data_IF_125484070081
#
_entry.id   IF_125484070081
#
_cell.length_a   1.000
_cell.length_b   1.000
_cell.length_c   1.000
_cell.angle_alpha   90.00
_cell.angle_beta   90.00
_cell.angle_gamma   90.00
#
_symmetry.space_group_name_H-M   'P 1'
#
loop_
_entity.id
_entity.type
_entity.pdbx_description
1 polymer ?
#
# COMPACT_ATOMS: atom_id res chain seq x y z
N UNK A 1 21.19 -14.70 5.42
CA UNK A 1 21.33 -13.83 6.63
C UNK A 1 20.82 -12.90 6.30
N UNK A 2 20.17 -12.36 7.73
CA UNK A 2 19.57 -10.85 7.69
C UNK A 2 18.03 -10.85 7.38
N UNK A 3 17.27 -11.64 6.56
CA UNK A 3 16.27 -11.38 6.46
C UNK A 3 14.98 -10.51 7.69
N UNK A 4 15.60 -11.60 8.58
CA UNK A 4 14.71 -10.20 9.76
C UNK A 4 15.19 -8.95 10.16
N UNK A 5 16.50 -8.93 10.11
CA UNK A 5 16.46 -7.56 9.96
C UNK A 5 16.37 -6.14 8.63
N UNK A 6 16.05 -6.53 7.82
CA UNK A 6 15.13 -6.32 6.56
C UNK A 6 13.96 -6.23 7.09
N UNK A 7 13.25 -7.24 7.41
CA UNK A 7 11.71 -6.89 7.75
C UNK A 7 11.33 -5.44 9.00
N UNK A 8 12.65 -5.96 9.96
CA UNK A 8 12.21 -5.33 11.53
C UNK A 8 12.26 -3.55 10.60
N UNK A 9 13.74 -3.43 10.02
CA UNK A 9 13.72 -2.04 9.42
C UNK A 9 12.83 -1.43 8.11
N UNK A 10 11.76 -2.51 7.43
CA UNK A 10 10.94 -1.82 6.75
C UNK A 10 9.52 -2.05 7.48
N UNK A 11 9.30 -2.95 8.57
CA UNK A 11 7.75 -2.55 9.13
C UNK A 11 8.72 -2.78 10.26
N UNK A 12 8.82 -1.97 11.71
CA UNK A 12 9.49 -1.82 12.86
C UNK A 12 8.12 -2.31 13.64
N UNK A 13 8.67 -3.41 14.81
CA UNK A 13 7.80 -4.01 15.37
C UNK A 13 6.51 -3.20 16.12
N UNK A 14 7.17 -2.56 17.07
CA UNK A 14 6.29 -0.74 17.82
C UNK A 14 5.23 -0.40 16.89
N UNK A 15 5.18 -0.50 15.36
CA UNK A 15 4.10 0.31 14.52
C UNK A 15 3.18 -1.15 14.09
N UNK A 16 4.06 -1.84 12.99
CA UNK A 16 3.25 -3.14 12.58
C UNK A 16 3.07 -4.54 12.71
N UNK A 17 3.28 -4.60 14.36
CA UNK A 17 2.14 -5.44 15.80
C UNK A 17 1.23 -5.20 15.87
N UNK A 18 0.27 -5.88 15.59
CA UNK A 18 -1.82 -5.32 15.57
C UNK A 18 -1.70 -5.51 17.59
N UNK A 19 -2.35 -5.08 18.17
CA UNK A 19 -2.61 -5.09 19.05
C UNK A 19 -3.13 -6.46 19.73
N UNK A 20 -2.64 -6.99 21.28
CA UNK A 20 -2.67 -8.23 21.24
C UNK A 20 -1.88 -9.74 20.51
N UNK A 21 -1.05 -8.51 19.40
CA UNK A 21 -0.08 -9.72 18.91
C UNK A 21 1.02 -10.03 19.44
N UNK A 22 2.18 -11.14 19.50
CA UNK A 22 3.01 -11.27 19.80
C UNK A 22 4.23 -10.68 18.65
N UNK A 23 5.19 -9.69 18.32
CA UNK A 23 5.48 -9.34 17.63
C UNK A 23 6.87 -10.41 16.98
N UNK A 24 7.18 -11.02 18.19
CA UNK A 24 8.19 -12.08 17.44
C UNK A 24 7.80 -13.26 16.38
N UNK A 25 6.41 -13.41 17.39
CA UNK A 25 5.62 -14.72 16.10
C UNK A 25 5.21 -14.05 14.73
N UNK A 26 4.59 -13.07 14.98
CA UNK A 26 4.14 -12.22 13.55
C UNK A 26 5.48 -12.19 12.29
N UNK A 27 6.93 -12.08 13.10
CA UNK A 27 8.19 -11.63 12.14
C UNK A 27 8.57 -13.18 12.05
N UNK A 28 8.47 -14.24 12.90
CA UNK A 28 8.91 -15.49 12.68
C UNK A 28 7.47 -16.35 11.47
N UNK A 29 6.58 -15.46 11.52
CA UNK A 29 5.87 -16.15 10.22
C UNK A 29 6.25 -15.39 9.25
N UNK A 30 6.16 -14.14 9.11
CA UNK A 30 6.63 -13.46 7.72
C UNK A 30 8.25 -14.26 7.51
N UNK A 31 9.16 -14.20 8.09
CA UNK A 31 10.10 -15.07 7.50
C UNK A 31 10.27 -16.47 6.99
N UNK A 32 9.16 -16.99 7.40
CA UNK A 32 9.02 -18.57 7.16
C UNK A 32 8.20 -18.53 5.94
N UNK A 33 7.16 -17.37 5.42
CA UNK A 33 7.00 -16.92 4.24
C UNK A 33 7.50 -16.55 3.10
N UNK A 34 8.91 -15.77 3.80
CA UNK A 34 8.97 -15.22 3.09
C UNK A 34 10.49 -16.31 2.31
N UNK A 35 10.75 -17.02 2.93
CA UNK A 35 12.03 -17.98 2.11
C UNK A 35 10.89 -19.45 1.53
N UNK A 36 9.30 -18.88 1.24
CA UNK A 36 9.19 -19.62 0.32
C UNK A 36 9.32 -19.43 -1.27
N UNK A 37 9.76 -18.40 -1.61
CA UNK A 37 9.99 -17.30 -2.48
C UNK A 37 11.69 -17.42 -2.93
N UNK A 38 11.44 -18.55 -4.17
CA UNK A 38 12.81 -18.05 -4.73
C UNK A 38 13.53 -16.59 -5.49
N UNK A 39 14.96 -16.19 -4.84
CA UNK A 39 15.57 -15.62 -5.43
C UNK A 39 15.25 -15.05 -6.80
N UNK A 40 15.08 -15.64 -7.52
CA UNK A 40 14.22 -15.23 -8.99
C UNK A 40 12.88 -14.91 -9.03
N UNK A 41 11.87 -15.38 -8.07
CA UNK A 41 10.35 -14.92 -7.84
C UNK A 41 10.69 -13.43 -7.22
N UNK A 42 11.54 -13.38 -6.29
CA UNK A 42 12.11 -12.08 -5.44
C UNK A 42 12.35 -11.06 -6.73
N UNK A 43 13.57 -11.39 -7.37
CA UNK A 43 13.99 -10.36 -8.47
C UNK A 43 12.97 -10.21 -9.56
N UNK A 44 11.87 -10.75 -9.77
CA UNK A 44 10.92 -10.46 -11.00
C UNK A 44 9.86 -9.66 -10.37
N UNK A 45 9.37 -9.78 -9.07
CA UNK A 45 8.74 -9.05 -8.55
C UNK A 45 8.85 -7.60 -8.35
N UNK A 46 10.01 -7.46 -7.93
CA UNK A 46 10.57 -6.18 -7.94
C UNK A 46 10.73 -5.34 -9.33
N UNK A 47 11.72 -6.16 -10.58
CA UNK A 47 11.83 -5.80 -11.39
C UNK A 47 10.75 -5.40 -12.29
N UNK A 48 9.53 -6.29 -12.41
CA UNK A 48 8.19 -5.89 -12.57
C UNK A 48 7.72 -4.99 -12.20
N UNK A 49 7.55 -4.48 -10.34
CA UNK A 49 6.76 -3.23 -10.17
C UNK A 49 7.60 -1.91 -10.46
N UNK A 50 8.79 -1.97 -10.47
CA UNK A 50 9.62 -1.06 -11.15
C UNK A 50 10.09 -0.50 -12.67
N UNK A 51 9.41 -1.53 -13.37
CA UNK A 51 9.68 -1.26 -14.85
C UNK A 51 8.28 -1.50 -15.78
N UNK A 52 7.25 -1.37 -14.73
CA UNK A 52 5.97 -1.05 -15.18
C UNK A 52 5.48 0.07 -15.82
N UNK A 53 4.89 0.07 -17.26
CA UNK A 53 4.73 0.38 -18.03
C UNK A 53 3.33 1.11 -18.32
N UNK A 54 1.96 2.11 -17.90
CA UNK A 54 0.79 1.55 -18.48
C UNK A 54 0.85 1.61 -19.85
N UNK A 55 -0.42 1.39 -20.13
CA UNK A 55 -0.67 0.46 -21.55
C UNK A 55 -1.24 2.40 -22.02
N UNK A 56 -1.10 2.79 -23.49
CA UNK A 56 -1.96 3.50 -23.68
C UNK A 56 -3.60 2.97 -23.15
N UNK A 57 -4.32 4.06 -22.53
CA UNK A 57 -5.84 3.74 -22.40
C UNK A 57 -6.55 4.50 -23.17
N UNK A 58 -7.82 3.87 -23.05
CA UNK A 58 -8.78 4.76 -23.98
C UNK A 58 -9.23 6.05 -23.67
N UNK A 59 -9.41 6.98 -24.09
CA UNK A 59 -9.54 8.54 -23.93
C UNK A 59 -10.34 8.98 -22.53
N UNK A 60 -11.35 8.23 -21.86
CA UNK A 60 -11.82 8.29 -21.30
C UNK A 60 -12.34 6.74 -20.38
N UNK A 61 -11.52 6.67 -19.24
CA UNK A 61 -12.11 5.54 -17.91
C UNK A 61 -13.42 6.07 -17.28
N UNK A 62 -14.55 5.75 -17.29
CA UNK A 62 -15.43 6.15 -16.55
C UNK A 62 -15.62 5.66 -15.06
N UNK A 63 -14.22 4.89 -14.88
CA UNK A 63 -14.32 4.10 -13.00
C UNK A 63 -14.00 5.39 -12.71
N UNK A 64 -14.32 5.42 -11.18
CA UNK A 64 -14.49 6.24 -10.23
C UNK A 64 -13.11 5.26 -9.74
N UNK A 65 -11.22 6.37 -9.35
CA UNK A 65 -10.23 6.10 -9.10
C UNK A 65 -10.03 6.97 -7.51
N UNK A 66 -10.04 6.29 -6.78
CA UNK A 66 -9.30 6.70 -5.13
C UNK A 66 -7.96 6.60 -4.98
N UNK A 67 -6.85 7.13 -4.55
CA UNK A 67 -5.39 7.02 -4.62
C UNK A 67 -5.87 6.80 -3.43
N UNK A 68 -5.10 5.96 -2.09
CA UNK A 68 -4.68 6.25 -0.87
C UNK A 68 -3.36 6.35 -0.31
N UNK A 69 -2.72 7.08 0.46
CA UNK A 69 -1.06 7.10 0.96
C UNK A 69 -1.54 7.14 2.46
N UNK A 70 -0.17 6.49 3.60
CA UNK A 70 -0.26 7.27 4.72
C UNK A 70 0.83 8.45 4.58
N UNK A 71 0.55 9.21 5.70
CA UNK A 71 0.70 10.94 5.64
C UNK A 71 2.22 10.57 5.54
N UNK A 72 3.06 9.76 6.53
CA UNK A 72 4.11 9.63 6.82
C UNK A 72 5.20 9.53 5.03
N UNK A 73 4.69 8.89 4.61
CA UNK A 73 4.83 9.02 2.74
C UNK A 73 4.86 10.04 2.06
N UNK A 74 4.18 10.76 2.58
CA UNK A 74 3.56 12.16 1.49
C UNK A 74 4.53 12.72 0.40
N UNK A 75 5.72 12.74 1.23
CA UNK A 75 7.06 13.20 0.54
C UNK A 75 7.59 12.02 -0.40
N UNK A 76 7.29 10.66 -1.03
CA UNK A 76 7.66 9.68 -1.34
C UNK A 76 6.74 9.46 -2.46
N UNK A 77 5.63 10.02 -1.98
CA UNK A 77 4.07 9.31 -3.28
C UNK A 77 3.97 10.76 -3.63
N UNK A 78 4.69 11.96 -3.76
CA UNK A 78 4.15 13.04 -4.93
C UNK A 78 4.70 12.91 -6.07
N UNK A 79 5.86 12.09 -6.54
CA UNK A 79 5.61 11.03 -7.76
C UNK A 79 4.36 10.42 -8.39
N UNK A 80 4.24 9.40 -8.00
CA UNK A 80 3.10 8.46 -7.72
C UNK A 80 1.86 9.04 -8.06
N UNK A 81 1.49 10.40 -6.95
CA UNK A 81 0.24 11.17 -6.71
C UNK A 81 0.56 11.48 -9.03
N UNK A 82 1.21 12.19 -9.11
CA UNK A 82 1.29 13.09 -10.21
C UNK A 82 1.72 12.17 -11.58
N UNK A 83 1.94 11.13 -11.48
CA UNK A 83 1.54 10.29 -12.27
C UNK A 83 0.18 9.62 -12.37
N UNK A 84 -0.18 9.08 -11.92
CA UNK A 84 -1.64 9.07 -11.45
C UNK A 84 -2.35 9.91 -12.24
N UNK A 85 -2.57 11.35 -11.27
CA UNK A 85 -3.31 12.74 -11.86
C UNK A 85 -3.18 12.85 -13.37
N UNK A 86 -1.69 12.33 -13.87
CA UNK A 86 -1.59 12.37 -15.60
C UNK A 86 -2.29 11.77 -16.65
N UNK A 87 -2.61 10.30 -16.17
CA UNK A 87 -3.49 9.28 -16.82
C UNK A 87 -4.96 9.26 -16.00
N UNK A 88 -5.00 9.85 -14.85
CA UNK A 88 -6.51 9.30 -14.53
C UNK A 88 -7.11 11.03 -13.98
N UNK A 89 -7.13 12.19 -14.63
CA UNK A 89 -7.72 13.57 -13.81
C UNK A 89 -8.38 13.13 -12.86
N UNK A 90 -9.43 12.78 -12.87
CA UNK A 90 -10.97 12.24 -12.15
C UNK A 90 -10.10 11.38 -10.46
N UNK A 91 -8.94 11.29 -10.22
CA UNK A 91 -8.44 10.37 -9.23
C UNK A 91 -8.51 11.20 -7.99
N UNK A 92 -8.90 10.67 -7.24
CA UNK A 92 -9.05 11.59 -5.78
C UNK A 92 -7.84 11.25 -4.74
N UNK A 93 -7.50 12.21 -4.27
CA UNK A 93 -6.54 11.68 -3.37
C UNK A 93 -6.58 11.46 -2.06
N UNK A 94 -6.59 10.88 -1.23
CA UNK A 94 -6.52 10.88 0.17
C UNK A 94 -5.39 10.33 1.09
N UNK A 95 -4.69 11.24 1.68
CA UNK A 95 -3.57 10.35 2.95
C UNK A 95 -4.18 10.48 3.81
N UNK A 96 -4.22 9.41 4.77
CA UNK A 96 -4.68 8.75 5.58
C UNK A 96 -3.57 9.33 7.03
N UNK A 97 -4.36 10.00 7.96
CA UNK A 97 -2.86 10.60 8.85
C UNK A 97 -2.46 9.87 9.79
N UNK A 98 -0.91 9.72 9.90
CA UNK A 98 -0.33 8.82 11.01
C UNK A 98 0.17 7.47 10.66
N UNK A 99 -0.35 7.33 9.25
CA UNK A 99 0.06 6.30 8.63
C UNK A 99 1.40 5.64 7.91
N UNK A 100 2.03 4.87 7.86
CA UNK A 100 3.16 4.45 6.98
C UNK A 100 2.40 4.04 5.94
N UNK A 101 2.94 3.57 5.00
CA UNK A 101 3.44 2.16 3.94
C UNK A 101 2.07 1.21 4.32
N UNK A 102 1.22 0.82 4.09
CA UNK A 102 0.51 -0.28 3.85
C UNK A 102 0.03 -0.68 5.53
N UNK A 103 0.41 0.32 6.59
CA UNK A 103 -0.03 0.53 7.68
C UNK A 103 -1.31 0.56 7.99
N UNK A 104 -2.36 0.82 7.30
CA UNK A 104 -3.42 1.28 6.90
C UNK A 104 -4.21 -0.30 7.25
N UNK A 105 -3.61 -1.15 5.96
CA UNK A 105 -3.93 -2.27 5.66
C UNK A 105 -3.85 -3.65 6.53
N UNK A 106 -2.02 -3.32 6.80
CA UNK A 106 -1.48 -4.42 8.17
C UNK A 106 -2.20 -4.39 8.79
N UNK A 107 -2.22 -3.55 9.65
CA UNK A 107 -2.40 -3.41 11.19
C UNK A 107 -3.92 -2.82 11.70
N UNK A 108 -4.53 -1.61 10.80
CA UNK A 108 -5.75 -1.40 11.18
C UNK A 108 -6.84 -1.78 10.14
N UNK A 109 -7.14 -3.05 9.94
CA UNK A 109 -8.23 -3.86 9.50
C UNK A 109 -9.75 -3.19 9.02
N UNK A 110 -10.01 -2.63 10.52
CA UNK A 110 -11.37 -2.33 10.84
C UNK A 110 -11.37 -0.67 10.06
N UNK A 111 -9.85 0.24 10.41
CA UNK A 111 -10.05 1.63 10.10
C UNK A 111 -10.07 1.65 8.33
N UNK A 112 -9.26 0.50 7.99
CA UNK A 112 -9.44 0.40 6.58
C UNK A 112 -10.89 -0.22 6.04
N UNK A 113 -11.64 -1.07 6.36
CA UNK A 113 -12.73 -0.97 6.18
C UNK A 113 -14.08 0.06 6.16
N UNK A 114 -13.38 1.04 7.28
CA UNK A 114 -14.76 2.39 7.71
C UNK A 114 -13.84 3.27 6.47
N UNK A 115 -13.00 3.50 5.99
CA UNK A 115 -12.50 4.38 4.81
C UNK A 115 -13.09 3.88 3.71
N UNK A 116 -13.22 2.63 3.14
CA UNK A 116 -13.23 2.52 2.47
C UNK A 116 -14.73 2.48 2.25
N UNK A 117 -16.07 2.15 3.14
CA UNK A 117 -17.44 2.48 3.01
C UNK A 117 -17.59 3.89 3.14
N UNK A 118 -16.94 5.01 3.64
CA UNK A 118 -16.78 6.12 3.56
C UNK A 118 -16.29 6.57 2.57
N UNK A 119 -15.49 6.30 1.55
CA UNK A 119 -15.35 6.99 0.16
C UNK A 119 -15.80 6.52 -0.42
N UNK A 120 -16.80 5.17 -0.96
CA UNK A 120 -17.55 4.37 -1.73
C UNK A 120 -18.78 5.12 -1.46
N UNK A 121 -19.23 5.54 -0.43
CA UNK A 121 -20.79 6.66 -0.01
C UNK A 121 -20.98 7.78 -0.72
N UNK A 122 -19.58 8.77 -0.30
CA UNK A 122 -19.40 9.69 -0.91
C UNK A 122 -19.02 10.24 -2.55
N UNK A 123 -18.80 8.25 -3.09
CA UNK A 123 -18.97 8.85 -4.54
C UNK A 123 -20.65 8.72 -5.23
N UNK A 124 -21.06 7.59 -3.65
CA UNK A 124 -22.69 7.65 -5.03
C UNK A 124 -23.48 8.90 -4.52
N UNK A 125 -23.23 9.66 -3.73
CA UNK A 125 -24.18 11.48 -3.42
C UNK A 125 -24.20 12.42 -4.64
N UNK A 126 -22.78 11.85 -5.34
CA UNK A 126 -22.29 12.75 -6.53
C UNK A 126 -23.00 12.31 -7.65
N UNK A 127 -24.13 11.21 -7.90
CA UNK A 127 -24.66 11.11 -9.17
C UNK A 127 -26.35 11.67 -9.05
#
# INVERSE_FOLDING_TARGET
>A
ANSRKILEAAFPPERFTPAGHDPKKEYDAMEVYLKTFSNRTIRNVFWSANNYALPKLPAKIGTKITYWYGDDEKKDRRRDIRFIKGYFPQTRIHGIPKMAHAELVMVHPEKFCWYAEKFLTLQAEEV
#
